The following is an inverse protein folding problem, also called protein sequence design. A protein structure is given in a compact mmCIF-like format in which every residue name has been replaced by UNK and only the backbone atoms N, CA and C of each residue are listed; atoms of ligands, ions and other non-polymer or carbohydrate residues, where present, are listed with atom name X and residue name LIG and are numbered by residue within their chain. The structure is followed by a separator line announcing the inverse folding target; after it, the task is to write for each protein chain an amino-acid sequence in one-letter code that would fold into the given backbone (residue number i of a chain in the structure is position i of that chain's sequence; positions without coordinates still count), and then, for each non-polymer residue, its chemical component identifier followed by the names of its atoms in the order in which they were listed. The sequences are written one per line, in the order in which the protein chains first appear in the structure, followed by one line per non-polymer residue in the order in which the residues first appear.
data_IF_064961978016
#
_entry.id   IF_064961978016
#
_cell.length_a   1.000
_cell.length_b   1.000
_cell.length_c   1.000
_cell.angle_alpha   90.00
_cell.angle_beta   90.00
_cell.angle_gamma   90.00
#
_symmetry.space_group_name_H-M   'P 1'
#
loop_
_entity.id
_entity.type
_entity.pdbx_description
1 polymer ?
#
# COMPACT_ATOMS: atom_id res chain seq x y z
N UNK A 1 8.99 -11.60 -12.82
CA UNK A 1 9.19 -11.30 -11.37
C UNK A 1 10.48 -10.20 -10.85
N UNK A 2 10.55 -9.33 -10.12
CA UNK A 2 11.31 -8.48 -9.78
C UNK A 2 11.71 -8.70 -8.07
N UNK A 3 13.18 -8.60 -8.48
CA UNK A 3 13.79 -8.80 -6.92
C UNK A 3 14.53 -7.67 -6.28
N UNK A 4 14.21 -6.78 -5.29
CA UNK A 4 14.43 -5.56 -4.57
C UNK A 4 15.54 -6.16 -3.60
N UNK A 5 16.77 -5.98 -3.40
CA UNK A 5 17.94 -6.23 -2.91
C UNK A 5 18.40 -4.77 -1.92
N UNK A 6 18.01 -4.85 -0.52
CA UNK A 6 18.65 -3.54 0.20
C UNK A 6 20.46 -4.14 0.65
N UNK A 7 21.02 -4.98 0.17
CA UNK A 7 22.59 -4.57 0.46
C UNK A 7 22.99 -4.62 -0.95
N UNK A 8 24.13 -3.67 -0.82
CA UNK A 8 25.26 -3.67 -2.17
C UNK A 8 25.12 -4.36 -3.01
N UNK A 9 25.12 -5.24 -3.29
CA UNK A 9 25.32 -6.65 -4.35
C UNK A 9 24.34 -6.51 -5.15
N UNK A 10 23.99 -5.47 -5.42
CA UNK A 10 22.76 -5.78 -6.80
C UNK A 10 23.58 -4.62 -7.78
N UNK A 11 24.83 -4.02 -7.58
CA UNK A 11 25.45 -3.66 -8.63
C UNK A 11 26.37 -5.05 -9.63
N UNK A 12 26.30 -6.44 -8.76
CA UNK A 12 27.07 -7.41 -9.24
C UNK A 12 26.42 -7.85 -9.84
N UNK A 13 24.93 -7.58 -9.76
CA UNK A 13 23.64 -8.90 -10.44
C UNK A 13 22.95 -7.95 -11.87
N UNK A 14 22.74 -8.09 -12.51
CA UNK A 14 21.84 -7.19 -13.43
C UNK A 14 20.15 -7.29 -13.29
N UNK A 15 19.65 -8.26 -12.56
CA UNK A 15 18.91 -8.75 -12.48
C UNK A 15 18.10 -8.19 -10.89
N UNK A 16 18.70 -8.06 -10.22
CA UNK A 16 18.84 -7.50 -8.90
C UNK A 16 18.10 -5.78 -8.97
N UNK A 17 17.69 -5.26 -7.98
CA UNK A 17 17.15 -4.22 -8.25
C UNK A 17 17.08 -3.36 -6.74
N UNK A 18 18.45 -2.44 -6.77
CA UNK A 18 18.41 -1.41 -5.61
C UNK A 18 17.02 -1.62 -4.64
N UNK A 19 17.60 -1.98 -3.22
CA UNK A 19 16.23 -1.27 -2.41
C UNK A 19 15.68 -0.05 -2.17
N UNK A 20 16.82 0.72 -2.69
CA UNK A 20 16.00 2.42 -2.64
C UNK A 20 14.96 2.47 -4.08
N UNK A 21 14.81 1.63 -4.68
CA UNK A 21 13.90 1.80 -6.03
C UNK A 21 12.86 1.62 -5.71
N UNK A 22 11.89 0.61 -4.32
CA UNK A 22 10.64 0.66 -3.83
C UNK A 22 11.02 0.77 -2.33
N UNK A 23 11.19 2.11 -2.14
CA UNK A 23 10.84 2.73 -0.42
C UNK A 23 9.73 2.12 0.03
N UNK A 24 9.47 1.32 0.87
CA UNK A 24 8.04 1.04 1.72
C UNK A 24 7.83 1.65 3.06
N UNK A 25 7.33 3.11 2.99
CA UNK A 25 7.55 4.19 3.94
C UNK A 25 6.32 3.33 4.95
N UNK A 26 6.08 3.85 6.53
CA UNK A 26 5.83 3.14 7.05
C UNK A 26 4.79 3.93 7.92
N UNK A 27 3.17 4.00 8.23
CA UNK A 27 2.83 5.20 8.80
C UNK A 27 3.27 4.96 10.41
N UNK A 28 3.30 4.18 10.78
CA UNK A 28 3.59 3.77 12.56
C UNK A 28 2.68 4.41 13.50
N UNK A 29 1.21 4.11 13.01
CA UNK A 29 0.00 4.14 13.46
C UNK A 29 -1.14 3.13 13.99
N UNK A 30 -1.67 3.66 14.87
CA UNK A 30 -3.25 3.03 15.19
C UNK A 30 -4.45 3.57 14.69
N UNK A 31 -4.13 5.06 14.07
CA UNK A 31 -5.53 5.66 14.07
C UNK A 31 -5.16 6.00 12.71
N UNK A 32 -6.60 5.34 12.16
CA UNK A 32 -6.37 5.22 10.48
C UNK A 32 -6.65 6.65 10.10
N UNK A 33 -7.32 7.96 10.38
CA UNK A 33 -7.31 8.92 9.62
C UNK A 33 -5.79 9.69 9.62
N UNK A 34 -4.81 9.09 10.65
CA UNK A 34 -3.12 9.61 10.56
C UNK A 34 -2.68 8.63 9.43
N UNK A 35 -3.09 7.32 9.16
CA UNK A 35 -2.74 6.68 8.11
C UNK A 35 -3.16 7.15 6.82
N UNK A 36 -4.55 7.31 6.79
CA UNK A 36 -5.59 8.06 5.40
C UNK A 36 -4.36 9.28 5.54
N UNK A 37 -4.16 9.91 5.82
CA UNK A 37 -3.12 11.34 5.77
C UNK A 37 -1.87 10.81 5.35
N UNK A 38 -1.13 9.81 6.08
CA UNK A 38 0.35 9.58 5.51
C UNK A 38 0.27 8.67 3.97
N UNK A 39 -0.57 7.95 3.58
CA UNK A 39 -0.73 7.90 2.13
C UNK A 39 -1.03 8.87 1.26
N UNK A 40 -2.25 9.54 0.86
CA UNK A 40 -2.10 10.90 0.89
C UNK A 40 -0.61 11.69 0.59
N UNK A 41 -0.15 12.39 1.76
CA UNK A 41 1.04 12.54 1.61
C UNK A 41 2.36 12.09 0.66
N UNK A 42 2.60 10.96 1.02
CA UNK A 42 3.12 10.18 0.51
C UNK A 42 2.78 9.89 -0.89
N UNK A 43 1.68 9.54 -1.65
CA UNK A 43 1.52 9.73 -2.83
C UNK A 43 1.64 10.96 -3.61
N UNK A 44 1.28 12.27 -3.11
CA UNK A 44 1.77 12.97 -3.65
C UNK A 44 2.67 13.74 -3.60
N UNK A 45 3.92 13.62 -3.08
CA UNK A 45 4.93 13.45 -2.68
C UNK A 45 6.17 12.71 -3.12
N UNK A 46 5.46 11.25 -3.97
CA UNK A 46 6.32 10.34 -4.77
C UNK A 46 7.15 10.93 -5.67
N UNK A 47 8.27 10.08 -5.92
CA UNK A 47 9.17 10.49 -7.34
C UNK A 47 8.12 9.83 -8.16
N UNK A 48 7.78 10.73 -9.74
CA UNK A 48 7.04 10.33 -10.68
C UNK A 48 7.56 9.28 -11.49
N UNK A 49 9.11 9.28 -11.58
CA UNK A 49 9.88 8.66 -12.14
C UNK A 49 11.08 7.81 -11.42
N UNK A 50 11.55 6.67 -11.73
CA UNK A 50 12.56 5.89 -11.21
C UNK A 50 12.63 5.37 -9.97
N UNK A 51 11.72 5.37 -9.78
CA UNK A 51 11.11 4.27 -8.07
C UNK A 51 9.84 4.07 -8.52
N UNK A 52 9.35 2.71 -7.85
CA UNK A 52 8.12 2.15 -7.35
C UNK A 52 7.67 3.00 -6.58
N UNK A 53 6.56 3.06 -6.28
CA UNK A 53 5.33 3.95 -4.98
C UNK A 53 4.86 2.94 -4.51
N UNK A 54 4.58 2.72 -3.30
CA UNK A 54 4.48 1.99 -2.57
C UNK A 54 3.85 2.42 -1.10
N UNK A 55 2.26 2.00 -1.29
CA UNK A 55 1.43 2.75 0.20
C UNK A 55 0.91 2.09 0.42
N UNK A 56 1.64 2.05 1.74
CA UNK A 56 1.69 0.77 3.14
C UNK A 56 0.35 0.74 3.88
N UNK A 57 -0.83 0.59 3.79
CA UNK A 57 -1.98 0.63 4.07
C UNK A 57 -2.13 -0.24 5.42
N UNK A 58 -1.20 -0.34 6.76
CA UNK A 58 -0.91 -1.48 7.00
C UNK A 58 -1.27 -0.18 8.58
N UNK A 59 -2.26 -0.92 9.51
CA UNK A 59 -1.84 -0.41 10.94
C UNK A 59 -1.07 -1.15 11.88
N UNK A 60 -0.48 -0.54 12.47
CA UNK A 60 0.16 -1.24 14.07
C UNK A 60 -0.05 -0.60 15.01
N UNK A 61 -0.09 -1.39 15.84
CA UNK A 61 -0.40 -1.04 17.51
C UNK A 61 1.02 -0.74 18.31
N UNK A 62 1.33 1.32 18.40
CA UNK A 62 2.56 1.14 18.95
C UNK A 62 2.85 0.15 19.99
N UNK A 63 3.63 0.00 20.16
CA UNK A 63 4.41 -1.27 20.86
C UNK A 63 4.09 -2.65 20.74
N UNK A 64 4.65 -3.64 20.25
CA UNK A 64 4.89 -4.83 19.56
C UNK A 64 4.48 -5.68 20.53
N UNK A 65 3.75 -5.52 22.04
CA UNK A 65 3.63 -6.11 23.13
C UNK A 65 2.06 -6.91 22.51
N UNK A 66 1.49 -5.37 22.31
CA UNK A 66 -0.39 -5.57 22.54
C UNK A 66 -0.82 -6.42 21.47
N UNK A 67 -0.26 -6.73 19.83
CA UNK A 67 -0.63 -7.90 19.19
C UNK A 67 -1.10 -9.09 19.62
N UNK A 68 -0.16 -9.55 20.56
CA UNK A 68 -0.03 -11.00 21.11
C UNK A 68 -1.29 -10.95 22.15
N UNK A 69 -1.40 -10.14 22.72
CA UNK A 69 -2.64 -10.51 24.01
C UNK A 69 -3.81 -9.56 23.62
N UNK A 70 -4.38 -8.97 22.40
CA UNK A 70 -5.45 -8.35 21.64
C UNK A 70 -6.08 -9.54 21.36
N UNK A 71 -7.12 -9.47 22.34
CA UNK A 71 -8.36 -9.90 22.41
C UNK A 71 -8.71 -10.38 20.99
N UNK A 72 -9.18 -11.77 20.09
CA UNK A 72 -10.18 -11.52 18.85
C UNK A 72 -11.22 -11.10 18.59
N UNK A 73 -11.62 -10.14 19.47
CA UNK A 73 -13.04 -9.32 19.66
C UNK A 73 -12.47 -7.79 19.50
N UNK A 74 -11.41 -7.11 19.81
CA UNK A 74 -10.32 -5.93 19.73
C UNK A 74 -9.51 -5.89 18.28
N UNK A 75 -9.62 -6.88 17.64
CA UNK A 75 -8.98 -7.15 16.89
C UNK A 75 -10.23 -6.83 15.40
N UNK A 76 -11.41 -7.47 15.62
CA UNK A 76 -12.45 -7.20 14.61
C UNK A 76 -12.89 -5.99 15.28
N UNK A 77 -12.94 -5.56 16.30
CA UNK A 77 -13.79 -4.14 16.18
C UNK A 77 -12.64 -3.47 15.45
N UNK A 78 -11.19 -3.14 15.58
CA UNK A 78 -10.71 -2.08 14.95
C UNK A 78 -10.56 -2.46 13.25
N UNK A 79 -10.46 -3.85 12.62
CA UNK A 79 -10.51 -4.54 11.67
C UNK A 79 -12.10 -3.77 11.21
N UNK A 80 -13.22 -4.10 11.91
CA UNK A 80 -14.37 -3.51 11.38
C UNK A 80 -14.77 -1.88 11.12
N UNK A 81 -14.25 -1.11 11.74
CA UNK A 81 -14.49 -0.06 11.61
C UNK A 81 -13.22 0.83 10.90
N UNK A 82 -11.86 0.33 10.50
CA UNK A 82 -10.81 0.95 9.78
C UNK A 82 -10.83 0.51 8.04
N UNK A 83 -11.12 -0.77 7.72
CA UNK A 83 -11.25 -1.41 6.85
C UNK A 83 -12.24 -1.02 5.86
N UNK A 84 -13.25 -0.27 6.13
CA UNK A 84 -14.47 0.61 5.45
C UNK A 84 -13.79 1.80 5.02
N UNK A 85 -12.66 2.21 5.81
CA UNK A 85 -12.44 3.72 5.64
C UNK A 85 -10.95 3.53 4.87
N UNK A 86 -10.18 2.27 4.87
CA UNK A 86 -9.35 2.11 3.88
C UNK A 86 -9.56 1.50 2.22
N UNK A 87 -10.26 0.76 1.96
CA UNK A 87 -11.12 0.30 1.22
C UNK A 87 -11.99 1.71 0.58
N UNK A 88 -12.56 2.63 0.72
CA UNK A 88 -13.19 3.56 0.29
C UNK A 88 -11.74 4.44 0.21
N UNK A 89 -10.74 4.89 0.49
CA UNK A 89 -9.26 5.55 0.43
C UNK A 89 -9.14 4.83 -1.16
N UNK A 90 -8.70 3.27 -0.90
CA UNK A 90 -7.78 2.38 -2.28
C UNK A 90 -9.43 2.67 -3.42
N UNK A 91 -10.65 3.00 -3.54
CA UNK A 91 -11.71 3.02 -4.37
C UNK A 91 -11.57 4.55 -5.13
N UNK A 92 -10.88 5.30 -4.47
CA UNK A 92 -10.92 6.64 -5.04
C UNK A 92 -9.59 7.49 -5.48
N UNK A 93 -9.01 6.08 -5.78
CA UNK A 93 -7.25 6.06 -6.41
C UNK A 93 -7.19 5.65 -7.57
N UNK A 94 -6.14 6.55 -8.19
CA UNK A 94 -6.38 6.20 -10.27
C UNK A 94 -5.18 5.12 -10.01
N UNK A 95 -5.28 4.04 -10.55
CA UNK A 95 -3.69 3.37 -10.44
C UNK A 95 -3.11 4.43 -11.96
N UNK A 96 -1.85 3.69 -11.38
CA UNK A 96 -0.40 4.17 -12.71
C UNK A 96 0.59 5.02 -12.28
N UNK A 97 1.07 5.65 -13.30
CA UNK A 97 2.36 6.77 -13.08
C UNK A 97 1.83 7.66 -12.52
N UNK A 98 0.45 8.13 -12.59
CA UNK A 98 0.15 9.55 -11.80
C UNK A 98 -1.04 9.12 -10.39
N UNK A 99 -0.76 7.74 -10.05
CA UNK A 99 -1.33 7.37 -8.75
C UNK A 99 -0.91 6.13 -8.11
N UNK A 100 -1.51 5.50 -7.68
CA UNK A 100 -1.21 4.24 -6.75
C UNK A 100 -0.58 3.54 -7.70
N UNK A 101 0.47 2.63 -7.28
CA UNK A 101 1.19 1.33 -7.59
C UNK A 101 1.45 0.13 -7.13
N UNK A 102 1.81 0.08 -6.09
CA UNK A 102 1.58 -1.09 -5.24
C UNK A 102 1.66 -0.48 -4.19
N UNK A 103 -0.10 -1.46 -3.33
CA UNK A 103 -0.32 -1.40 -1.95
C UNK A 103 -0.67 -2.58 -1.06
N UNK A 104 0.49 -2.69 0.17
CA UNK A 104 0.41 -3.42 0.95
C UNK A 104 -0.22 -2.97 2.33
N UNK A 105 -1.04 -4.15 2.48
CA UNK A 105 -1.82 -4.30 3.87
C UNK A 105 -2.26 -5.36 5.14
N UNK A 106 -2.10 -5.54 5.90
CA UNK A 106 -2.37 -6.39 6.56
C UNK A 106 -3.80 -6.87 6.69
N UNK A 107 -4.60 -6.52 6.00
CA UNK A 107 -5.85 -6.77 5.86
C UNK A 107 -6.51 -7.29 3.94
N UNK A 108 -5.38 -8.18 3.77
CA UNK A 108 -5.32 -8.79 2.01
C UNK A 108 -6.41 -9.63 2.60
N UNK A 109 -6.37 -10.59 3.37
CA UNK A 109 -7.12 -11.87 3.52
C UNK A 109 -8.75 -11.77 3.99
N UNK A 110 -8.92 -10.41 4.22
CA UNK A 110 -10.22 -9.78 4.15
C UNK A 110 -11.03 -9.69 3.05
N UNK A 111 -11.77 -10.32 2.69
CA UNK A 111 -13.26 -10.15 1.46
C UNK A 111 -12.92 -8.61 1.35
N UNK A 112 -13.04 -8.63 -0.70
CA UNK A 112 -13.11 -7.03 -0.77
C UNK A 112 -11.87 -6.35 -1.12
N UNK A 113 -10.70 -6.58 0.09
CA UNK A 113 -9.50 -6.25 -0.44
C UNK A 113 -8.60 -6.33 -1.64
N UNK A 114 -8.31 -7.30 -1.89
CA UNK A 114 -7.43 -7.71 -3.02
C UNK A 114 -8.51 -7.56 -4.21
N UNK A 115 -9.80 -7.92 -4.01
CA UNK A 115 -10.21 -7.64 -5.55
C UNK A 115 -10.86 -6.00 -5.61
N UNK A 116 -11.12 -5.10 -4.79
CA UNK A 116 -10.72 -3.83 -4.81
C UNK A 116 -9.64 -3.18 -5.49
N UNK A 117 -8.40 -3.68 -4.46
CA UNK A 117 -7.55 -3.59 -5.72
C UNK A 117 -7.04 -3.50 -7.07
N UNK A 118 -7.53 -5.16 -7.21
CA UNK A 118 -7.47 -5.62 -8.69
C UNK A 118 -8.78 -4.77 -9.52
N UNK A 119 -9.58 -3.55 -9.14
CA UNK A 119 -10.39 -3.34 -9.66
C UNK A 119 -9.99 -2.71 -10.17
N UNK A 120 -8.89 -1.80 -9.71
CA UNK A 120 -8.48 -0.33 -10.19
C UNK A 120 -8.05 -0.44 -11.16
N UNK A 121 -6.99 -1.74 -11.54
CA UNK A 121 -6.49 -1.79 -12.88
C UNK A 121 -7.59 -2.04 -14.40
N UNK A 122 -8.90 -2.29 -14.36
CA UNK A 122 -9.86 -1.70 -14.72
C UNK A 122 -9.25 -0.30 -15.64
N UNK A 123 -9.74 0.53 -14.69
CA UNK A 123 -9.40 1.75 -14.73
C UNK A 123 -8.25 2.57 -16.41
N UNK A 124 -7.28 1.39 -16.13
CA UNK A 124 -6.46 1.76 -17.08
C UNK A 124 -7.16 1.31 -18.67
N UNK A 125 -7.79 -0.31 -18.69
CA UNK A 125 -7.89 -0.33 -19.75
C UNK A 125 -9.54 0.53 -20.66
N UNK A 126 -10.02 0.85 -19.62
CA UNK A 126 -11.03 1.86 -20.11
C UNK A 126 -10.43 3.57 -20.82
N UNK A 127 -9.28 4.06 -20.46
CA UNK A 127 -8.50 4.99 -20.19
C UNK A 127 -7.92 4.79 -21.97
N UNK A 128 -7.42 3.47 -21.84
CA UNK A 128 -6.89 3.37 -23.59
C UNK A 128 -7.89 3.48 -24.65
N UNK A 129 -8.81 2.45 -24.20
CA UNK A 129 -10.19 2.63 -25.42
C UNK A 129 -10.42 4.37 -25.75
N UNK A 130 -10.17 5.27 -24.48
CA UNK A 130 -10.93 6.70 -25.13
C UNK A 130 -10.17 7.29 -25.81
N UNK A 131 -8.43 6.80 -25.70
CA UNK A 131 -7.49 7.72 -26.40
C UNK A 131 -7.48 6.66 -28.09
N UNK A 132 -7.98 5.93 -28.51
CA UNK A 132 -7.85 5.00 -29.97
C UNK A 132 -9.07 5.63 -30.89
#
# INVERSE_FOLDING_TARGET
VLVFYHYNLWNEYSYLWAGNKMPAPWANTTNVHKLLQFLETTLGERSKRGTFHVSQAILTPQVKTIVRGLKAGLKNTLVHRNLPMILNWVKMQRPGAMGVNIITSDFVELVDFAETVIGLNYLLLRNKKDDS
#
